data_IF_804760128712
#
_entry.id   IF_804760128712
#
_cell.length_a   1.000
_cell.length_b   1.000
_cell.length_c   1.000
_cell.angle_alpha   90.00
_cell.angle_beta   90.00
_cell.angle_gamma   90.00
#
_symmetry.space_group_name_H-M   'P 1'
#
loop_
_entity.id
_entity.type
_entity.pdbx_description
1 polymer ?
#
# COMPACT_ATOMS: atom_id res chain seq x y z
N UNK A 1 52.47 38.50 -7.17
CA UNK A 1 52.50 39.77 -7.57
C UNK A 1 50.54 39.64 -7.48
N UNK A 2 50.05 40.47 -6.46
CA UNK A 2 48.69 40.14 -6.31
C UNK A 2 48.42 41.71 -6.22
N UNK A 3 47.41 42.60 -6.92
CA UNK A 3 46.64 43.65 -6.67
C UNK A 3 46.30 43.89 -8.51
N UNK A 4 44.43 43.43 -8.21
CA UNK A 4 43.96 44.73 -9.68
C UNK A 4 42.56 44.33 -9.43
N UNK A 5 41.86 42.64 -8.46
CA UNK A 5 40.83 42.19 -8.82
C UNK A 5 39.53 42.95 -8.04
N UNK A 6 40.47 43.65 -6.94
CA UNK A 6 39.31 44.67 -5.89
C UNK A 6 38.68 45.86 -6.30
N UNK A 7 38.96 46.26 -7.21
CA UNK A 7 38.80 47.53 -7.73
C UNK A 7 37.67 47.44 -8.59
N UNK A 8 37.37 46.19 -9.71
CA UNK A 8 36.20 46.18 -10.22
C UNK A 8 34.83 45.92 -9.82
N UNK A 9 34.83 45.29 -8.75
CA UNK A 9 33.69 45.13 -7.69
C UNK A 9 32.92 46.24 -7.20
N UNK A 10 33.95 46.96 -6.45
CA UNK A 10 34.22 48.16 -5.89
C UNK A 10 33.41 49.11 -6.82
N UNK A 11 34.15 49.29 -7.89
CA UNK A 11 33.60 50.72 -8.75
C UNK A 11 32.28 50.00 -9.09
N UNK A 12 31.91 48.62 -9.40
CA UNK A 12 30.40 48.19 -9.78
C UNK A 12 29.53 48.76 -8.59
N UNK A 13 29.72 48.33 -7.51
CA UNK A 13 28.96 48.96 -6.44
C UNK A 13 28.71 50.05 -6.10
N UNK A 14 29.80 50.75 -6.38
CA UNK A 14 29.57 52.61 -6.05
C UNK A 14 28.72 53.30 -7.47
N UNK A 15 28.64 52.56 -8.20
CA UNK A 15 27.77 52.67 -10.00
C UNK A 15 26.98 52.46 -9.68
N UNK A 16 26.25 51.14 -9.33
CA UNK A 16 25.16 50.41 -8.61
C UNK A 16 24.25 51.65 -7.43
N UNK A 17 25.33 52.16 -6.80
CA UNK A 17 24.75 53.11 -5.29
C UNK A 17 23.88 54.62 -6.28
N UNK A 18 24.65 54.39 -7.25
CA UNK A 18 24.82 56.30 -7.78
C UNK A 18 22.86 56.06 -8.56
N UNK A 19 22.64 54.91 -9.06
CA UNK A 19 21.71 54.74 -10.11
C UNK A 19 20.85 53.03 -9.22
N UNK A 20 20.16 53.41 -8.11
CA UNK A 20 19.21 52.73 -7.80
C UNK A 20 18.41 52.15 -8.15
N UNK A 21 17.28 52.63 -9.23
CA UNK A 21 16.43 52.50 -9.97
C UNK A 21 17.20 51.43 -11.10
N UNK A 22 18.12 51.30 -11.46
CA UNK A 22 19.36 50.33 -12.21
C UNK A 22 19.19 49.08 -11.57
N UNK A 23 19.38 49.23 -10.34
CA UNK A 23 19.58 47.64 -9.46
C UNK A 23 18.23 47.11 -9.40
N UNK A 24 16.87 48.26 -9.17
CA UNK A 24 15.72 47.81 -8.81
C UNK A 24 15.71 46.93 -10.71
N UNK A 25 15.52 47.55 -11.37
CA UNK A 25 15.26 46.78 -12.99
C UNK A 25 16.30 45.89 -13.37
N UNK A 26 17.69 45.35 -12.67
CA UNK A 26 17.98 44.50 -13.03
C UNK A 26 17.46 43.19 -12.47
N UNK A 27 17.64 43.89 -10.84
CA UNK A 27 16.69 42.84 -9.92
C UNK A 27 15.34 42.02 -9.90
N UNK A 28 14.90 43.14 -11.12
CA UNK A 28 12.94 42.57 -11.80
C UNK A 28 12.97 41.74 -12.96
N UNK A 29 14.91 42.20 -13.58
CA UNK A 29 14.85 41.38 -14.96
C UNK A 29 15.55 39.64 -14.48
N UNK A 30 16.21 40.24 -13.73
CA UNK A 30 17.00 38.55 -13.35
C UNK A 30 15.91 38.02 -12.84
N UNK A 31 14.82 38.21 -11.80
CA UNK A 31 13.53 37.82 -10.79
C UNK A 31 12.77 37.00 -12.30
N UNK A 32 12.81 37.70 -13.43
CA UNK A 32 11.81 37.49 -14.58
C UNK A 32 12.61 36.31 -15.71
N UNK A 33 14.13 36.39 -15.41
CA UNK A 33 14.52 35.52 -16.01
C UNK A 33 14.56 34.05 -15.57
N UNK A 34 15.13 34.52 -14.21
CA UNK A 34 14.77 33.20 -13.09
C UNK A 34 13.39 32.29 -13.29
N UNK A 35 12.05 32.96 -13.15
CA UNK A 35 10.54 32.46 -13.04
C UNK A 35 10.32 31.94 -14.15
N UNK A 36 11.19 32.78 -15.42
CA UNK A 36 11.36 31.74 -16.49
C UNK A 36 11.83 30.78 -17.14
N UNK A 37 13.27 30.66 -16.29
CA UNK A 37 14.10 29.09 -16.23
C UNK A 37 13.40 28.19 -15.56
N UNK A 38 12.61 28.36 -14.09
CA UNK A 38 12.19 27.78 -13.36
C UNK A 38 10.67 27.09 -14.03
N UNK A 39 9.92 28.02 -14.59
CA UNK A 39 8.78 27.15 -15.31
C UNK A 39 9.45 25.84 -16.52
N UNK A 40 10.19 26.54 -17.31
CA UNK A 40 10.47 26.17 -18.16
C UNK A 40 11.34 24.04 -17.74
N UNK A 41 11.95 24.45 -16.63
CA UNK A 41 12.42 23.62 -15.98
C UNK A 41 10.70 22.69 -15.43
N UNK A 42 9.98 22.86 -14.88
CA UNK A 42 8.86 22.36 -14.17
C UNK A 42 8.08 21.86 -15.05
N UNK A 43 7.91 22.71 -16.54
CA UNK A 43 7.04 22.13 -17.52
C UNK A 43 7.77 20.97 -18.31
N UNK A 44 9.12 20.84 -18.29
CA UNK A 44 9.81 19.58 -18.44
C UNK A 44 9.89 18.55 -17.71
N UNK A 45 9.91 18.48 -16.22
CA UNK A 45 9.88 17.70 -15.52
C UNK A 45 8.60 17.50 -14.98
N UNK A 46 7.54 18.00 -15.46
CA UNK A 46 5.64 17.33 -15.46
C UNK A 46 5.68 16.99 -16.65
N UNK A 47 6.33 17.31 -17.70
CA UNK A 47 6.23 16.38 -18.87
C UNK A 47 7.15 14.90 -18.92
N UNK A 48 8.21 15.17 -18.47
CA UNK A 48 8.62 13.93 -18.08
C UNK A 48 8.09 12.81 -17.01
N UNK A 49 7.59 13.02 -15.65
CA UNK A 49 6.58 13.00 -14.99
C UNK A 49 5.34 11.92 -15.78
N UNK A 50 4.67 12.69 -16.70
CA UNK A 50 3.38 12.48 -17.88
C UNK A 50 4.04 11.25 -18.08
N UNK A 51 4.99 11.44 -18.91
CA UNK A 51 5.83 10.19 -19.90
C UNK A 51 6.19 8.81 -19.26
N UNK A 52 6.33 9.16 -18.15
CA UNK A 52 7.14 8.11 -17.30
C UNK A 52 5.19 7.64 -16.73
N UNK A 53 4.58 8.02 -16.39
CA UNK A 53 3.29 7.92 -15.79
C UNK A 53 2.44 7.33 -17.01
N UNK A 54 2.81 7.80 -18.11
CA UNK A 54 1.82 6.53 -19.73
C UNK A 54 2.52 5.65 -19.69
N UNK A 55 3.94 5.25 -19.15
CA UNK A 55 4.40 3.81 -19.60
C UNK A 55 4.17 3.17 -18.56
N UNK A 56 3.83 3.44 -17.43
CA UNK A 56 3.60 3.04 -16.47
C UNK A 56 2.34 2.23 -16.59
N UNK A 57 1.25 3.21 -17.44
CA UNK A 57 -0.42 2.94 -17.70
C UNK A 57 -0.78 1.72 -18.61
N UNK A 58 -0.13 1.50 -18.90
CA UNK A 58 0.05 -0.27 -19.61
C UNK A 58 0.84 -1.47 -19.13
N UNK A 59 0.32 -2.03 -18.24
CA UNK A 59 0.66 -2.93 -17.69
C UNK A 59 0.92 -4.14 -18.70
N UNK A 60 2.04 -4.57 -18.72
CA UNK A 60 2.03 -5.54 -19.54
C UNK A 60 1.40 -6.82 -19.93
N UNK A 61 0.78 -7.39 -20.80
CA UNK A 61 -0.05 -8.39 -21.16
C UNK A 61 0.32 -9.46 -19.90
N UNK A 62 1.29 -9.79 -19.79
CA UNK A 62 1.76 -10.64 -18.32
C UNK A 62 1.32 -10.54 -17.29
N UNK A 63 1.47 -9.02 -16.80
CA UNK A 63 1.00 -8.53 -15.89
C UNK A 63 -0.49 -8.55 -15.39
N UNK A 64 -0.83 -8.45 -16.46
CA UNK A 64 -2.18 -8.33 -16.57
C UNK A 64 -3.31 -9.79 -16.62
N UNK A 65 -2.57 -10.59 -17.35
CA UNK A 65 -2.72 -12.24 -17.07
C UNK A 65 -2.55 -12.46 -15.26
N UNK A 66 -1.10 -12.35 -14.23
CA UNK A 66 -1.17 -12.55 -13.57
C UNK A 66 -2.10 -11.73 -12.64
N UNK A 67 -2.59 -10.69 -12.46
CA UNK A 67 -3.54 -10.21 -11.51
C UNK A 67 -5.08 -10.84 -11.87
N UNK A 68 -5.12 -11.21 -13.25
CA UNK A 68 -6.36 -11.83 -13.41
C UNK A 68 -6.49 -13.40 -12.83
N UNK A 69 -5.48 -13.92 -12.95
CA UNK A 69 -5.06 -15.64 -12.45
C UNK A 69 -5.31 -15.53 -10.38
N UNK A 70 -4.46 -14.17 -10.18
CA UNK A 70 -3.86 -13.99 -8.76
C UNK A 70 -5.48 -14.12 -8.22
N UNK A 71 -6.70 -12.61 -8.47
CA UNK A 71 -7.80 -12.33 -8.38
C UNK A 71 -8.85 -13.45 -8.13
N UNK A 72 -9.00 -14.36 -9.71
CA UNK A 72 -9.52 -15.81 -9.33
C UNK A 72 -9.23 -16.54 -8.17
N UNK A 73 -7.85 -16.77 -8.43
CA UNK A 73 -7.65 -17.58 -7.07
C UNK A 73 -7.87 -17.52 -5.73
N UNK A 74 -8.08 -15.78 -5.53
CA UNK A 74 -8.28 -15.09 -4.22
C UNK A 74 -9.66 -15.01 -3.92
N UNK A 75 -10.46 -15.26 -5.18
CA UNK A 75 -12.26 -15.25 -5.71
C UNK A 75 -12.42 -16.64 -4.06
N UNK A 76 -11.59 -17.65 -4.44
CA UNK A 76 -11.78 -19.05 -4.16
C UNK A 76 -11.37 -19.00 -2.98
N UNK A 77 -10.68 -18.05 -1.91
CA UNK A 77 -9.97 -17.63 -0.82
C UNK A 77 -10.45 -17.08 -0.53
N UNK A 78 -12.00 -15.82 0.10
CA UNK A 78 -12.19 -14.88 0.32
C UNK A 78 -11.40 -14.42 2.19
N UNK A 79 -11.05 -15.97 2.45
CA UNK A 79 -10.76 -15.41 3.78
C UNK A 79 -9.80 -14.62 4.06
N UNK A 80 -9.09 -14.66 3.55
CA UNK A 80 -7.05 -13.78 3.18
C UNK A 80 -8.04 -12.67 3.29
N UNK A 81 -8.92 -11.78 2.97
CA UNK A 81 -9.46 -10.24 3.45
C UNK A 81 -10.29 -10.35 4.25
N UNK A 82 -10.66 -11.09 4.82
CA UNK A 82 -11.49 -11.20 6.22
C UNK A 82 -10.85 -10.81 7.19
N UNK A 83 -11.46 -10.04 8.40
CA UNK A 83 -10.43 -9.93 9.86
C UNK A 83 -10.76 -11.06 10.72
N UNK A 84 -9.97 -11.60 11.56
CA UNK A 84 -10.48 -13.01 11.87
C UNK A 84 -11.42 -12.03 13.47
N UNK A 85 -11.29 -10.73 13.58
CA UNK A 85 -11.71 -10.17 14.79
C UNK A 85 -13.36 -10.16 14.48
N UNK A 86 -13.90 -9.12 13.70
CA UNK A 86 -15.12 -8.43 12.82
C UNK A 86 -15.98 -9.84 11.89
N UNK A 87 -14.60 -10.71 12.02
CA UNK A 87 -15.62 -11.30 10.24
C UNK A 87 -16.04 -10.91 9.10
N UNK A 88 -15.68 -9.32 9.01
CA UNK A 88 -15.82 -8.95 8.31
C UNK A 88 -14.35 -8.70 7.34
N UNK A 89 -14.54 -8.14 6.27
CA UNK A 89 -13.72 -8.04 4.94
C UNK A 89 -12.58 -5.88 5.77
N UNK A 90 -11.55 -6.47 5.36
CA UNK A 90 -10.81 -6.27 6.08
C UNK A 90 -11.00 -4.43 6.20
N UNK A 91 -10.97 -3.61 6.88
CA UNK A 91 -10.80 -2.65 6.71
C UNK A 91 -9.44 -1.83 7.45
N UNK A 92 -9.06 -0.51 7.02
CA UNK A 92 -7.56 -0.30 7.53
C UNK A 92 -6.59 -1.23 7.94
N UNK A 93 -6.12 -2.39 6.94
CA UNK A 93 -5.44 -3.58 7.41
C UNK A 93 -4.44 -2.98 7.84
N UNK A 94 -4.11 -3.50 9.08
CA UNK A 94 -2.64 -3.33 9.90
C UNK A 94 -1.98 -5.10 10.21
N UNK A 95 -1.17 -5.24 9.43
CA UNK A 95 -0.08 -6.39 9.24
C UNK A 95 0.62 -6.36 10.89
N UNK A 96 0.58 -7.10 11.72
CA UNK A 96 1.36 -7.28 12.82
C UNK A 96 2.63 -7.91 12.51
N UNK A 97 3.40 -7.87 13.54
CA UNK A 97 4.81 -8.21 13.50
C UNK A 97 4.59 -9.95 13.39
N UNK A 98 3.38 -11.08 13.40
CA UNK A 98 3.16 -12.33 13.92
C UNK A 98 2.80 -12.35 12.03
N UNK A 99 2.99 -11.61 11.29
CA UNK A 99 2.48 -11.86 9.80
C UNK A 99 0.63 -11.86 9.76
N UNK A 100 0.29 -11.73 10.71
CA UNK A 100 -1.89 -12.10 10.87
C UNK A 100 -2.09 -10.30 10.34
N UNK A 101 -3.44 -9.73 9.70
CA UNK A 101 -3.96 -9.16 9.33
C UNK A 101 -5.16 -8.63 10.34
N UNK A 102 -5.34 -7.05 10.44
CA UNK A 102 -6.81 -7.20 11.23
C UNK A 102 -7.46 -5.72 10.89
N UNK A 103 -7.89 -5.20 11.46
CA UNK A 103 -8.89 -3.78 10.82
C UNK A 103 -8.12 -2.68 12.59
N UNK A 104 -7.40 -1.88 11.83
CA UNK A 104 -6.97 -0.94 12.33
C UNK A 104 -8.16 -0.31 13.60
N UNK A 105 -9.42 -0.77 13.53
CA UNK A 105 -10.29 -0.24 14.83
C UNK A 105 -10.40 -1.80 15.30
N UNK A 106 -10.11 -2.67 14.67
CA UNK A 106 -10.18 -4.20 15.90
C UNK A 106 -9.09 -4.16 16.76
N UNK A 107 -7.47 -3.68 16.53
CA UNK A 107 -6.48 -3.67 17.13
C UNK A 107 -6.73 -2.28 18.21
N UNK A 108 -7.74 -1.20 18.12
CA UNK A 108 -7.55 -0.06 18.98
C UNK A 108 -8.77 -0.14 19.47
N UNK A 109 -9.98 -1.25 19.44
CA UNK A 109 -11.49 -1.12 20.24
C UNK A 109 -10.88 -1.97 21.69
N UNK A 110 -10.91 -1.19 22.86
CA UNK A 110 -10.60 -1.42 24.21
C UNK A 110 -11.59 -2.69 24.61
N UNK A 111 -12.57 -2.67 23.95
CA UNK A 111 -13.79 -3.77 24.43
C UNK A 111 -13.58 -5.11 23.39
N UNK A 112 -12.86 -4.71 22.68
CA UNK A 112 -11.51 -6.64 21.94
C UNK A 112 -10.29 -6.79 23.24
N UNK A 113 -10.47 -7.60 23.85
CA UNK A 113 -9.66 -8.19 24.94
C UNK A 113 -8.48 -8.42 24.46
N UNK A 114 -7.87 -7.80 23.80
CA UNK A 114 -6.25 -7.95 22.69
C UNK A 114 -5.18 -7.47 23.98
N UNK A 115 -4.95 -8.90 24.76
CA UNK A 115 -4.44 -8.86 25.70
C UNK A 115 -2.99 -8.89 25.42
N UNK A 116 -2.72 -8.19 24.85
CA UNK A 116 -1.57 -8.08 23.98
C UNK A 116 -0.71 -9.15 22.92
N UNK A 117 -2.16 -9.70 22.75
CA UNK A 117 -1.61 -11.37 21.75
C UNK A 117 -2.40 -11.38 20.81
N UNK A 118 -1.93 -11.87 19.55
CA UNK A 118 -2.65 -12.26 18.56
C UNK A 118 -3.59 -13.29 18.48
N UNK A 119 -4.97 -12.98 18.14
CA UNK A 119 -6.25 -13.54 17.88
C UNK A 119 -5.95 -14.82 17.30
N UNK A 120 -4.85 -14.99 16.77
CA UNK A 120 -4.26 -16.44 15.61
C UNK A 120 -4.02 -17.46 16.43
N UNK A 121 -2.77 -16.42 15.98
CA UNK A 121 -1.12 -17.54 16.36
C UNK A 121 -1.01 -17.12 18.68
N UNK A 122 -1.77 -16.40 19.33
CA UNK A 122 -1.11 -16.16 20.38
C UNK A 122 0.13 -15.13 20.94
N UNK A 123 0.84 -14.45 19.91
CA UNK A 123 2.22 -14.01 19.72
C UNK A 123 1.78 -12.65 20.42
N UNK A 124 2.93 -12.11 20.69
CA UNK A 124 2.86 -10.72 21.96
C UNK A 124 3.11 -10.00 20.95
N UNK A 125 2.09 -8.75 20.82
CA UNK A 125 1.99 -7.60 20.05
C UNK A 125 2.55 -6.55 21.24
N UNK A 126 3.36 -5.93 19.89
CA UNK A 126 3.98 -4.36 20.06
C UNK A 126 2.71 -3.70 19.57
N UNK A 127 1.93 -2.92 20.04
CA UNK A 127 0.96 -2.10 19.74
C UNK A 127 1.78 -0.64 19.48
N UNK A 128 2.87 -0.42 19.92
CA UNK A 128 3.40 0.89 19.50
C UNK A 128 3.79 1.65 18.56
N UNK A 129 3.93 0.99 17.41
CA UNK A 129 3.88 1.22 15.96
C UNK A 129 2.87 0.89 14.65
N UNK A 130 1.95 0.89 14.88
CA UNK A 130 0.83 0.52 13.91
C UNK A 130 1.01 1.01 12.82
N UNK A 131 1.55 0.01 11.68
CA UNK A 131 1.07 0.69 9.97
C UNK A 131 0.16 0.03 9.32
N UNK A 132 -0.36 0.81 8.58
CA UNK A 132 -1.31 0.38 7.80
C UNK A 132 -0.59 -0.17 6.34
N UNK A 133 -0.66 -1.31 6.37
CA UNK A 133 -0.40 -2.48 4.61
C UNK A 133 -0.99 -1.81 3.58
N UNK A 134 -0.70 -1.20 3.37
CA UNK A 134 -1.16 0.01 2.27
C UNK A 134 -1.36 -1.13 0.99
N UNK A 135 -0.05 -2.31 0.80
CA UNK A 135 -0.51 -3.20 -0.13
C UNK A 135 -1.40 -4.03 0.07
N UNK A 136 -1.78 -4.67 1.31
CA UNK A 136 -3.31 -5.26 1.40
C UNK A 136 -4.41 -4.34 1.08
N UNK A 137 -4.42 -3.60 1.77
CA UNK A 137 -5.11 -1.80 1.55
C UNK A 137 -5.89 -2.09 -0.08
N UNK A 138 -5.07 -1.90 -0.66
CA UNK A 138 -4.77 -1.90 -2.18
C UNK A 138 -5.66 -2.99 -3.13
N UNK A 139 -5.39 -3.92 -2.24
CA UNK A 139 -5.74 -5.55 -3.08
C UNK A 139 -6.63 -5.81 -2.51
N UNK A 140 -7.45 -5.85 -1.33
CA UNK A 140 -8.62 -5.50 -0.82
C UNK A 140 -9.48 -4.62 -1.50
N UNK A 141 -8.82 -3.38 -1.74
CA UNK A 141 -10.34 -2.73 -2.69
C UNK A 141 -10.05 -2.98 -4.39
N UNK A 142 -9.34 -3.37 -4.75
CA UNK A 142 -9.29 -4.00 -6.40
C UNK A 142 -10.69 -5.30 -5.83
N UNK A 143 -9.89 -5.78 -4.97
CA UNK A 143 -10.93 -7.28 -4.41
C UNK A 143 -12.57 -6.90 -4.83
N UNK A 144 -12.81 -5.52 -3.87
CA UNK A 144 -14.22 -5.13 -3.56
C UNK A 144 -14.60 -4.78 -4.94
N UNK A 145 -13.98 -4.12 -5.77
CA UNK A 145 -14.03 -3.46 -7.27
C UNK A 145 -14.98 -4.49 -8.10
N UNK A 146 -13.96 -5.62 -8.21
CA UNK A 146 -14.33 -6.62 -8.87
C UNK A 146 -15.70 -7.82 -8.24
N UNK A 147 -15.66 -7.97 -6.97
CA UNK A 147 -16.94 -8.29 -6.41
C UNK A 147 -17.74 -6.93 -5.90
N UNK A 148 -18.44 -6.44 -6.35
CA UNK A 148 -19.51 -5.35 -5.92
C UNK A 148 -20.74 -6.15 -5.57
N UNK A 149 -20.89 -7.39 -5.75
CA UNK A 149 -22.15 -8.04 -5.71
C UNK A 149 -21.77 -8.64 -4.40
N UNK A 150 -20.82 -8.97 -3.76
CA UNK A 150 -20.61 -9.66 -2.61
C UNK A 150 -21.16 -8.43 -1.47
N UNK A 151 -22.29 -8.64 -1.04
CA UNK A 151 -22.38 -7.81 0.56
C UNK A 151 -21.52 -8.10 1.68
N UNK A 152 -21.34 -7.72 2.71
CA UNK A 152 -20.81 -8.26 3.79
C UNK A 152 -21.34 -9.23 4.66
N UNK A 153 -22.70 -9.89 4.55
CA UNK A 153 -23.59 -10.62 4.74
C UNK A 153 -23.12 -12.06 3.94
N UNK A 154 -22.70 -12.19 2.77
CA UNK A 154 -22.53 -13.24 1.73
C UNK A 154 -21.17 -13.62 2.04
N UNK A 155 -20.35 -12.98 2.38
CA UNK A 155 -18.92 -13.66 3.17
C UNK A 155 -18.87 -14.33 4.27
N UNK A 156 -20.23 -14.37 4.74
CA UNK A 156 -20.24 -15.13 6.14
C UNK A 156 -20.86 -16.61 5.23
N UNK A 157 -21.78 -16.53 4.24
CA UNK A 157 -22.11 -17.81 3.79
C UNK A 157 -20.77 -18.49 2.84
N UNK A 158 -19.78 -17.88 2.00
CA UNK A 158 -19.10 -18.47 1.31
C UNK A 158 -17.83 -18.82 2.90
N UNK A 159 -17.53 -18.49 4.11
CA UNK A 159 -17.21 -18.48 5.14
C UNK A 159 -17.60 -20.18 5.50
N UNK A 160 -19.05 -20.37 5.56
CA UNK A 160 -19.80 -21.75 6.02
C UNK A 160 -19.30 -22.67 4.89
N UNK A 161 -19.71 -22.43 3.49
CA UNK A 161 -19.13 -23.05 2.91
C UNK A 161 -17.84 -24.08 2.50
N UNK A 162 -17.12 -22.61 3.01
CA UNK A 162 -15.42 -23.58 3.14
C UNK A 162 -15.23 -24.39 4.29
N UNK A 163 -15.87 -23.86 5.27
CA UNK A 163 -15.28 -24.59 6.23
C UNK A 163 -16.41 -25.84 6.34
N UNK A 164 -17.46 -26.16 5.83
CA UNK A 164 -18.03 -27.40 5.60
C UNK A 164 -17.35 -28.62 4.50
N UNK A 165 -16.56 -27.66 3.33
CA UNK A 165 -15.64 -28.26 2.29
C UNK A 165 -14.35 -28.67 3.10
N UNK A 166 -13.68 -28.36 4.22
CA UNK A 166 -12.84 -28.72 4.95
C UNK A 166 -13.44 -29.55 6.19
N UNK A 167 -14.58 -29.65 6.39
CA UNK A 167 -14.57 -30.63 7.49
C UNK A 167 -14.92 -31.80 6.58
N UNK A 168 -15.35 -31.62 5.57
CA UNK A 168 -15.73 -32.63 5.00
C UNK A 168 -15.00 -33.58 4.13
N UNK A 169 -13.47 -33.20 3.84
CA UNK A 169 -12.56 -33.19 3.60
C UNK A 169 -11.90 -33.98 4.35
N UNK A 170 -11.90 -33.12 5.80
CA UNK A 170 -11.36 -33.57 7.31
C UNK A 170 -11.82 -35.18 7.28
N UNK A 171 -13.01 -35.16 7.06
CA UNK A 171 -14.03 -36.37 7.79
C UNK A 171 -13.74 -37.78 6.85
N UNK A 172 -13.72 -37.36 5.58
CA UNK A 172 -13.12 -38.16 4.33
C UNK A 172 -11.56 -38.55 4.53
N UNK A 173 -10.31 -37.69 4.72
CA UNK A 173 -9.33 -38.60 5.30
C UNK A 173 -9.36 -39.30 7.11
N UNK A 174 -10.11 -38.67 7.81
CA UNK A 174 -10.24 -39.59 8.82
C UNK A 174 -10.98 -40.65 8.74
N UNK A 175 -11.93 -41.07 7.73
CA UNK A 175 -12.49 -42.36 7.82
C UNK A 175 -11.92 -43.05 6.72
N UNK A 176 -10.81 -42.74 6.33
CA UNK A 176 -9.77 -43.48 5.15
C UNK A 176 -8.73 -44.02 5.87
N UNK A 177 -8.69 -43.16 7.18
CA UNK A 177 -7.57 -43.20 8.54
C UNK A 177 -7.50 -44.49 9.07
N UNK A 178 -9.18 -43.86 9.63
CA UNK A 178 -9.87 -44.90 10.42
C UNK A 178 -9.95 -46.51 9.95
N UNK A 179 -10.07 -46.76 8.25
CA UNK A 179 -10.35 -47.83 7.81
C UNK A 179 -8.97 -48.08 7.55
N UNK A 180 -7.99 -48.35 7.31
CA UNK A 180 -6.78 -47.95 7.31
C UNK A 180 -5.91 -48.89 8.21
N UNK A 181 -6.34 -48.33 9.40
CA UNK A 181 -6.31 -48.61 10.92
C UNK A 181 -6.83 -49.64 11.22
N UNK A 182 -8.25 -49.84 11.00
CA UNK A 182 -9.05 -51.18 11.55
C UNK A 182 -8.49 -52.06 10.22
N UNK A 183 -8.40 -52.19 9.23
CA UNK A 183 -7.49 -53.13 8.47
C UNK A 183 -6.26 -53.57 9.20
N UNK A 184 -5.14 -52.63 9.36
CA UNK A 184 -3.98 -53.21 10.03
C UNK A 184 -3.93 -53.71 11.32
N UNK A 185 -5.50 -53.55 12.51
CA UNK A 185 -5.58 -54.31 13.49
C UNK A 185 -6.53 -55.96 13.34
N UNK A 186 -7.01 -55.64 12.29
CA UNK A 186 -8.06 -57.28 12.06
C UNK A 186 -6.89 -58.06 11.19
N UNK A 187 -5.65 -57.62 10.37
CA UNK A 187 -4.51 -58.38 10.16
C UNK A 187 -3.65 -59.12 10.99
#
# INVERSE_FOLDING_TARGET
MQRESGNVLEQAENFLKKYPDLITSLYSYHKKSKLKSEGRILRRDTERIRRYRKFRKEPNSRLKQFENAFFQAMDQKPLLFTCPVCRSVLRTPVTIECGHTFCNDCLSSPENNFSNRCAVCAAELVLERRCINVLVQHLVEKWRERNKHIDDTDLFLLLKQFICEISNSAISVIGTLKNYILFLVLS
#
